data_IF_491987667224
#
_entry.id   IF_491987667224
#
_cell.length_a   1.000
_cell.length_b   1.000
_cell.length_c   1.000
_cell.angle_alpha   90.00
_cell.angle_beta   90.00
_cell.angle_gamma   90.00
#
_symmetry.space_group_name_H-M   'P 1'
#
loop_
_entity.id
_entity.type
_entity.pdbx_description
1 polymer ?
#
# COMPACT_ATOMS: atom_id res chain seq x y z
N UNK A 1 16.11 -15.86 -5.49
CA UNK A 1 16.44 -15.88 -4.13
C UNK A 1 17.57 -17.77 -4.20
N UNK A 2 18.26 -17.47 -3.74
CA UNK A 2 19.31 -18.56 -3.51
C UNK A 2 19.33 -19.53 -2.07
N UNK A 3 19.43 -21.04 -2.26
CA UNK A 3 19.70 -22.01 -1.44
C UNK A 3 18.28 -21.68 -1.10
N UNK A 4 18.24 -22.45 0.66
CA UNK A 4 17.39 -22.90 1.29
C UNK A 4 16.14 -23.52 0.59
N UNK A 5 16.89 -24.55 0.18
CA UNK A 5 15.34 -25.40 -1.12
C UNK A 5 14.29 -26.01 -0.20
N UNK A 6 14.50 -26.55 0.80
CA UNK A 6 13.36 -27.46 1.66
C UNK A 6 11.94 -25.84 2.25
N UNK A 7 12.74 -24.92 2.61
CA UNK A 7 11.87 -23.59 3.54
C UNK A 7 10.90 -23.16 2.06
N UNK A 8 11.69 -22.70 0.96
CA UNK A 8 11.17 -22.59 -0.70
C UNK A 8 10.13 -22.96 -1.32
N UNK A 9 10.17 -24.48 -0.95
CA UNK A 9 9.29 -25.60 -1.24
C UNK A 9 8.21 -25.73 -0.40
N UNK A 10 8.40 -25.50 0.72
CA UNK A 10 7.47 -25.71 1.60
C UNK A 10 6.64 -24.44 1.68
N UNK A 11 7.40 -23.01 1.82
CA UNK A 11 6.25 -22.17 1.36
C UNK A 11 5.59 -21.83 0.15
N UNK A 12 6.12 -22.93 -1.30
CA UNK A 12 5.30 -23.15 -2.26
C UNK A 12 4.12 -23.75 -2.14
N UNK A 13 3.97 -24.85 -1.22
CA UNK A 13 3.06 -25.07 -1.10
C UNK A 13 2.06 -24.46 -0.26
N UNK A 14 2.31 -23.91 0.56
CA UNK A 14 2.05 -23.09 2.07
C UNK A 14 0.72 -21.83 0.77
N UNK A 15 1.59 -21.04 0.11
CA UNK A 15 1.24 -20.19 -0.41
C UNK A 15 -0.21 -20.94 -1.67
N UNK A 16 -0.29 -22.26 -1.70
CA UNK A 16 -0.98 -23.05 -2.73
C UNK A 16 -2.25 -23.23 -1.68
N UNK A 17 -1.93 -23.55 -0.76
CA UNK A 17 -2.68 -24.15 0.50
C UNK A 17 -3.77 -22.55 0.48
N UNK A 18 -3.01 -21.58 0.66
CA UNK A 18 -3.82 -20.41 1.06
C UNK A 18 -4.60 -20.24 -0.57
N UNK A 19 -4.19 -20.44 -1.97
CA UNK A 19 -5.21 -19.97 -2.71
C UNK A 19 -6.08 -21.13 -3.21
N UNK A 20 -6.10 -22.51 -2.62
CA UNK A 20 -6.67 -23.22 -3.13
C UNK A 20 -8.03 -23.93 -2.05
N UNK A 21 -7.84 -23.07 -0.84
CA UNK A 21 -8.27 -24.03 -0.18
C UNK A 21 -8.51 -22.93 1.57
N UNK A 22 -8.50 -21.90 1.29
CA UNK A 22 -8.21 -20.96 2.73
C UNK A 22 -7.93 -21.57 3.75
N UNK A 23 -7.52 -22.45 4.09
CA UNK A 23 -7.51 -23.43 5.20
C UNK A 23 -6.33 -22.68 6.66
N UNK A 24 -4.92 -22.10 6.08
CA UNK A 24 -4.15 -22.10 7.06
C UNK A 24 -3.51 -20.75 6.52
N UNK A 25 -3.93 -19.53 7.22
CA UNK A 25 -3.45 -18.53 7.47
C UNK A 25 -2.45 -18.06 8.33
N UNK A 26 -1.80 -19.05 8.56
CA UNK A 26 -0.05 -18.30 9.61
C UNK A 26 0.99 -19.16 9.37
N UNK A 27 1.94 -18.65 9.05
CA UNK A 27 2.94 -19.31 8.71
C UNK A 27 3.96 -18.95 9.69
N UNK A 28 4.87 -20.29 10.51
CA UNK A 28 6.17 -19.65 11.47
C UNK A 28 7.50 -20.34 10.30
N UNK A 29 8.55 -19.34 10.46
CA UNK A 29 9.34 -19.18 10.02
C UNK A 29 10.63 -19.55 11.12
N UNK A 30 11.12 -20.26 11.42
CA UNK A 30 11.88 -20.95 12.29
C UNK A 30 13.00 -21.70 11.57
N UNK A 31 14.25 -20.74 12.85
CA UNK A 31 15.86 -20.70 12.53
C UNK A 31 16.61 -19.68 12.84
N UNK A 32 18.12 -19.93 12.53
CA UNK A 32 19.12 -19.24 13.24
C UNK A 32 19.07 -17.32 12.78
N UNK A 33 19.15 -16.45 13.04
CA UNK A 33 19.69 -15.40 12.36
C UNK A 33 20.46 -15.36 10.81
N UNK A 34 20.18 -14.77 10.71
CA UNK A 34 20.84 -14.60 8.64
C UNK A 34 20.62 -15.74 7.68
N UNK A 35 19.21 -16.45 8.33
CA UNK A 35 18.75 -17.61 7.02
C UNK A 35 18.06 -17.40 6.40
N UNK A 36 17.72 -15.91 6.28
CA UNK A 36 17.02 -15.39 5.08
C UNK A 36 15.02 -15.64 5.34
N UNK A 37 15.07 -15.87 6.40
CA UNK A 37 13.45 -15.94 7.10
C UNK A 37 12.61 -14.33 6.12
N UNK A 38 13.36 -13.64 6.94
CA UNK A 38 12.60 -12.20 6.02
C UNK A 38 12.70 -11.99 4.37
N UNK A 39 13.67 -12.48 3.88
CA UNK A 39 13.56 -12.90 2.48
C UNK A 39 12.58 -13.85 2.05
N UNK A 40 12.44 -14.75 2.34
CA UNK A 40 11.11 -15.98 2.36
C UNK A 40 10.04 -15.39 2.23
N UNK A 41 9.68 -14.70 3.68
CA UNK A 41 8.56 -13.70 3.61
C UNK A 41 7.70 -12.82 2.37
N UNK A 42 8.97 -12.20 2.57
CA UNK A 42 9.18 -11.44 1.21
C UNK A 42 8.57 -11.78 -0.04
N UNK A 43 9.51 -13.36 -0.66
CA UNK A 43 8.90 -13.85 -1.29
C UNK A 43 7.54 -14.37 -1.75
N UNK A 44 7.09 -14.91 -0.56
CA UNK A 44 5.58 -15.24 -0.31
C UNK A 44 4.68 -14.40 -0.40
N UNK A 45 5.39 -12.97 -0.37
CA UNK A 45 4.24 -12.28 -0.44
C UNK A 45 4.39 -11.64 -1.99
N UNK A 46 5.02 -11.70 -2.23
CA UNK A 46 5.33 -11.43 -3.84
C UNK A 46 4.36 -12.72 -5.12
N UNK A 47 4.60 -13.87 -4.64
CA UNK A 47 3.83 -14.82 -4.80
C UNK A 47 2.56 -15.15 -4.99
N UNK A 48 2.15 -14.68 -3.51
CA UNK A 48 0.75 -14.73 -3.32
C UNK A 48 -0.35 -13.15 -3.84
N UNK A 49 0.86 -12.66 -4.66
CA UNK A 49 0.02 -11.17 -4.86
C UNK A 49 0.62 -10.70 -6.19
N UNK A 50 -0.56 -10.46 -6.84
CA UNK A 50 0.12 -9.78 -7.89
C UNK A 50 -0.22 -8.15 -7.62
N UNK A 51 0.81 -6.99 -8.00
CA UNK A 51 1.92 -5.60 -7.08
C UNK A 51 0.58 -4.68 -6.29
N UNK A 52 -0.76 -5.10 -6.08
CA UNK A 52 -1.43 -4.35 -5.51
C UNK A 52 -2.00 -4.49 -4.03
N UNK A 53 -1.39 -5.85 -3.46
CA UNK A 53 -1.80 -6.03 -2.16
C UNK A 53 -0.76 -5.39 -0.94
N UNK A 54 -1.58 -4.67 0.16
CA UNK A 54 -0.45 -4.93 1.18
C UNK A 54 0.30 -5.83 1.54
N UNK A 55 2.00 -5.28 1.54
CA UNK A 55 3.20 -6.26 2.62
C UNK A 55 3.13 -5.51 3.70
N UNK A 56 3.11 -5.82 4.78
CA UNK A 56 3.09 -4.74 6.60
C UNK A 56 4.12 -5.70 7.41
N UNK A 57 5.60 -5.21 7.52
CA UNK A 57 6.44 -5.55 8.56
C UNK A 57 5.94 -5.01 10.02
N UNK A 58 6.15 -5.94 10.70
CA UNK A 58 6.27 -5.65 12.74
C UNK A 58 7.04 -6.29 13.07
N UNK A 59 8.12 -5.15 14.09
CA UNK A 59 8.52 -6.02 14.84
C UNK A 59 7.96 -6.26 16.10
N UNK A 60 8.09 -7.37 16.57
CA UNK A 60 7.41 -7.75 17.57
C UNK A 60 7.95 -6.97 18.96
N UNK A 61 8.78 -6.63 19.12
CA UNK A 61 9.11 -5.08 20.48
C UNK A 61 8.30 -3.71 19.94
N UNK A 62 7.52 -3.70 18.59
CA UNK A 62 7.00 -2.73 18.55
C UNK A 62 5.93 -2.52 19.10
N UNK A 63 5.19 -2.97 19.82
CA UNK A 63 3.86 -3.39 20.55
C UNK A 63 4.23 -2.89 22.12
N UNK A 64 5.54 -2.96 22.57
CA UNK A 64 5.21 -1.74 23.83
C UNK A 64 5.75 -0.49 23.63
N UNK A 65 4.46 0.31 23.89
CA UNK A 65 4.23 1.70 23.80
C UNK A 65 3.59 2.35 25.21
N UNK A 66 4.40 3.41 25.32
CA UNK A 66 3.79 4.00 26.51
C UNK A 66 2.12 4.73 26.33
N UNK A 67 2.12 4.87 25.11
CA UNK A 67 1.17 6.49 24.51
C UNK A 67 -0.27 4.78 23.92
N UNK A 68 0.17 4.08 23.63
CA UNK A 68 -0.83 3.20 23.11
C UNK A 68 -1.12 1.99 23.58
N UNK A 69 -1.76 1.17 23.68
CA UNK A 69 -2.08 -0.24 24.65
C UNK A 69 -1.67 -0.72 23.03
N UNK A 70 -1.14 -2.32 23.77
CA UNK A 70 -0.58 -3.27 23.06
C UNK A 70 -1.33 -3.79 21.65
N UNK A 71 -2.59 -4.33 22.26
CA UNK A 71 -3.62 -4.67 21.40
C UNK A 71 -4.41 -4.02 20.37
N UNK A 72 -3.97 -2.33 20.72
CA UNK A 72 -4.50 -1.08 19.52
C UNK A 72 -2.80 -1.26 19.03
N UNK A 73 -2.01 -1.33 18.91
CA UNK A 73 -0.71 -1.66 17.38
C UNK A 73 -1.23 -2.92 16.92
N UNK A 74 -1.46 -3.76 17.45
CA UNK A 74 -1.07 -4.91 16.62
C UNK A 74 -2.62 -4.69 15.76
N UNK A 75 -3.72 -3.94 16.18
CA UNK A 75 -4.58 -4.04 15.41
C UNK A 75 -4.38 -3.00 14.22
N UNK A 76 -3.53 -2.05 14.45
CA UNK A 76 -3.39 -1.27 13.31
C UNK A 76 -2.43 -2.40 12.85
N UNK A 77 -1.24 -2.87 12.86
CA UNK A 77 -0.52 -3.87 11.83
C UNK A 77 -1.40 -4.27 10.80
N UNK A 78 -2.21 -4.92 11.67
CA UNK A 78 -3.28 -5.94 11.06
C UNK A 78 -4.42 -5.37 10.07
N UNK A 79 -4.48 -3.80 10.73
CA UNK A 79 -5.53 -3.62 9.61
C UNK A 79 -4.71 -2.70 8.51
N UNK A 80 -3.77 -2.27 8.46
CA UNK A 80 -2.34 -1.81 7.39
C UNK A 80 -2.18 -3.31 6.49
N UNK A 81 -2.60 -4.62 6.75
CA UNK A 81 -2.51 -5.63 6.04
C UNK A 81 -4.06 -6.28 5.80
N UNK A 82 -4.70 -4.70 5.36
CA UNK A 82 -6.10 -5.46 4.50
C UNK A 82 -6.10 -4.60 3.57
N UNK A 83 -5.86 -4.74 2.74
CA UNK A 83 -6.21 -3.75 1.14
C UNK A 83 -7.89 -3.94 0.91
N UNK A 84 -8.26 -2.45 0.33
CA UNK A 84 -9.36 -2.60 -0.11
C UNK A 84 -9.50 -1.80 -1.69
N UNK A 85 -10.02 -2.56 -2.13
CA UNK A 85 -9.32 -1.68 -3.74
C UNK A 85 -10.67 -1.41 -4.50
N UNK A 86 -11.09 0.16 -4.57
CA UNK A 86 -12.04 1.11 -4.70
C UNK A 86 -12.06 1.06 -6.18
N UNK A 87 -12.99 0.42 -6.93
CA UNK A 87 -13.59 0.90 -8.36
C UNK A 87 -14.27 1.93 -8.18
N UNK A 88 -13.40 3.33 -9.16
CA UNK A 88 -13.38 4.60 -9.60
C UNK A 88 -13.89 4.95 -10.72
N UNK A 89 -14.85 5.28 -11.10
CA UNK A 89 -15.20 5.18 -12.73
C UNK A 89 -14.97 7.38 -12.22
N UNK A 90 -13.26 7.61 -12.83
CA UNK A 90 -13.25 8.88 -13.37
C UNK A 90 -13.16 9.52 -14.59
N UNK A 91 -13.65 10.67 -14.33
CA UNK A 91 -13.78 11.56 -15.86
C UNK A 91 -12.56 12.77 -15.60
N UNK A 92 -11.79 12.04 -17.19
CA UNK A 92 -10.55 12.56 -17.34
C UNK A 92 -10.22 12.96 -18.56
N UNK A 93 -9.84 14.27 -18.90
CA UNK A 93 -9.10 14.54 -19.91
C UNK A 93 -7.87 14.05 -20.58
N UNK A 94 -7.27 13.58 -21.55
CA UNK A 94 -6.25 13.56 -22.23
C UNK A 94 -5.65 13.76 -23.62
N UNK A 95 -4.80 14.45 -23.88
CA UNK A 95 -4.19 14.55 -24.96
C UNK A 95 -2.94 15.22 -24.80
N UNK A 96 -2.07 15.45 -26.49
CA UNK A 96 -1.65 16.48 -26.21
C UNK A 96 -1.76 17.92 -26.14
N UNK A 97 -1.37 18.37 -25.71
CA UNK A 97 -1.40 20.64 -25.46
C UNK A 97 -0.90 20.76 -26.60
N UNK A 98 -1.84 21.37 -27.40
CA UNK A 98 -1.08 22.38 -28.08
C UNK A 98 -1.20 23.47 -28.30
N UNK A 99 -2.40 24.23 -27.38
CA UNK A 99 -1.67 25.57 -26.89
C UNK A 99 -2.51 25.72 -25.40
N UNK A 100 -2.50 26.45 -25.14
CA UNK A 100 -3.02 27.30 -23.49
C UNK A 100 -2.79 28.51 -23.73
N UNK A 101 -3.78 29.10 -23.43
CA UNK A 101 -4.51 30.10 -23.66
C UNK A 101 -5.31 30.74 -22.41
N UNK A 102 -4.42 31.44 -21.00
CA UNK A 102 -5.18 32.10 -19.72
C UNK A 102 -6.14 33.22 -19.94
N UNK A 103 -6.86 33.48 -19.40
CA UNK A 103 -7.71 34.77 -19.56
C UNK A 103 -7.72 35.35 -18.47
N UNK A 104 -7.26 36.31 -18.28
CA UNK A 104 -7.10 37.40 -16.69
C UNK A 104 -8.57 38.09 -16.67
N UNK A 105 -8.90 38.08 -15.47
CA UNK A 105 -9.60 39.29 -14.94
C UNK A 105 -9.40 40.74 -14.82
N UNK A 106 -9.77 41.52 -15.55
CA UNK A 106 -9.22 42.72 -15.48
C UNK A 106 -10.27 43.49 -14.55
N UNK A 107 -10.49 43.07 -13.42
CA UNK A 107 -11.52 43.94 -12.58
C UNK A 107 -10.25 44.55 -11.17
N UNK A 108 -9.16 43.38 -11.31
CA UNK A 108 -8.33 44.31 -9.85
C UNK A 108 -7.06 44.12 -10.39
N UNK A 109 -6.07 45.38 -9.49
CA UNK A 109 -4.86 45.68 -9.51
C UNK A 109 -3.93 44.50 -9.98
N UNK A 110 -4.29 43.43 -9.34
CA UNK A 110 -3.70 42.32 -9.44
C UNK A 110 -4.48 41.20 -10.70
N UNK A 111 -3.70 40.43 -11.80
CA UNK A 111 -4.31 39.73 -12.61
C UNK A 111 -4.02 38.94 -12.91
N UNK A 112 -5.14 38.41 -11.65
CA UNK A 112 -5.44 36.75 -11.59
C UNK A 112 -6.10 36.50 -12.50
N UNK A 113 -5.96 35.19 -13.01
CA UNK A 113 -6.38 34.26 -14.04
C UNK A 113 -7.72 33.81 -13.61
N UNK A 114 -8.69 34.06 -14.48
CA UNK A 114 -10.19 33.42 -14.44
C UNK A 114 -10.19 32.41 -14.47
N UNK A 115 -9.84 31.73 -16.04
CA UNK A 115 -9.59 30.78 -16.57
C UNK A 115 -8.41 30.34 -17.55
N UNK A 116 -8.79 29.31 -18.10
CA UNK A 116 -7.81 28.52 -18.92
C UNK A 116 -8.37 27.93 -20.16
N UNK A 117 -8.33 28.30 -21.14
CA UNK A 117 -8.88 27.55 -22.72
C UNK A 117 -7.48 26.87 -22.54
N UNK A 118 -7.69 25.31 -23.04
CA UNK A 118 -6.45 24.74 -23.24
C UNK A 118 -7.17 23.68 -24.17
N UNK A 119 -6.22 23.71 -25.92
CA UNK A 119 -6.57 22.88 -27.07
C UNK A 119 -6.19 21.76 -26.98
N UNK A 120 -6.14 20.40 -26.34
CA UNK A 120 -5.70 19.16 -26.22
C UNK A 120 -6.05 18.66 -27.81
N UNK A 121 -4.91 17.66 -28.39
CA UNK A 121 -4.90 16.66 -29.31
C UNK A 121 -5.11 15.29 -28.73
N UNK A 122 -5.71 14.46 -29.65
CA UNK A 122 -5.66 12.85 -29.38
C UNK A 122 -5.83 12.16 -31.12
N UNK A 123 -5.51 10.73 -31.01
CA UNK A 123 -5.92 10.55 -32.43
C UNK A 123 -7.01 10.44 -33.40
N UNK A 124 -7.96 10.85 -32.24
CA UNK A 124 -9.27 10.78 -33.29
C UNK A 124 -9.58 12.12 -32.98
N UNK A 125 -9.74 13.14 -32.19
CA UNK A 125 -10.36 14.74 -32.20
C UNK A 125 -8.87 15.73 -31.54
N UNK A 126 -9.32 16.91 -31.69
CA UNK A 126 -8.69 18.07 -31.43
C UNK A 126 -10.14 18.67 -30.10
N UNK A 127 -10.19 19.25 -29.38
CA UNK A 127 -10.85 19.69 -28.47
C UNK A 127 -10.25 20.77 -27.68
N UNK A 128 -11.10 21.95 -27.80
CA UNK A 128 -10.66 23.15 -27.09
C UNK A 128 -11.26 23.12 -25.46
N UNK A 129 -10.85 23.21 -24.15
CA UNK A 129 -11.51 22.89 -22.94
C UNK A 129 -11.22 24.24 -22.17
N UNK A 130 -12.38 24.70 -21.46
CA UNK A 130 -12.24 25.85 -20.30
C UNK A 130 -12.15 25.11 -19.14
N UNK A 131 -10.97 25.18 -18.20
CA UNK A 131 -10.56 24.94 -17.24
C UNK A 131 -10.75 25.76 -15.95
N UNK A 132 -11.40 25.81 -14.93
CA UNK A 132 -10.77 26.73 -13.70
C UNK A 132 -9.81 27.09 -13.31
N UNK A 133 -9.27 28.34 -12.92
CA UNK A 133 -8.28 29.08 -12.27
C UNK A 133 -7.31 28.45 -11.70
N UNK A 134 -8.05 27.13 -11.16
CA UNK A 134 -7.11 26.59 -9.69
C UNK A 134 -6.56 25.92 -10.10
N UNK A 135 -7.29 25.33 -11.51
CA UNK A 135 -5.75 24.02 -12.13
C UNK A 135 -5.18 24.70 -12.92
N UNK A 136 -4.98 25.62 -13.12
CA UNK A 136 -4.00 26.66 -14.27
C UNK A 136 -2.57 26.73 -13.05
N UNK A 137 -2.88 27.23 -11.78
CA UNK A 137 -1.83 26.95 -10.70
C UNK A 137 -0.94 25.51 -10.73
N UNK A 138 -1.83 24.05 -11.13
CA UNK A 138 -1.00 23.08 -10.94
C UNK A 138 -0.06 23.00 -11.88
N UNK A 139 -0.65 23.27 -13.54
CA UNK A 139 -0.02 23.75 -14.50
C UNK A 139 1.25 24.08 -14.62
N UNK A 140 1.19 25.40 -14.23
CA UNK A 140 2.49 26.42 -14.01
C UNK A 140 3.53 25.32 -12.90
N UNK A 141 2.95 24.81 -11.97
CA UNK A 141 3.79 24.25 -10.88
C UNK A 141 4.48 22.62 -11.65
N UNK A 142 3.89 21.57 -12.62
CA UNK A 142 4.38 20.78 -13.49
C UNK A 142 5.12 21.53 -14.24
N UNK A 143 5.48 22.74 -14.74
CA UNK A 143 5.99 22.90 -15.86
C UNK A 143 5.52 22.58 -17.08
N UNK A 144 3.98 22.46 -17.54
CA UNK A 144 3.53 21.88 -18.75
C UNK A 144 3.60 22.70 -19.61
N UNK A 145 4.37 22.22 -21.06
CA UNK A 145 4.28 23.05 -22.04
C UNK A 145 3.60 22.40 -23.34
N UNK A 146 3.48 22.91 -24.22
CA UNK A 146 2.79 22.66 -25.97
C UNK A 146 4.11 21.24 -26.21
N UNK A 147 2.76 20.56 -26.57
CA UNK A 147 3.56 19.26 -27.21
C UNK A 147 3.69 17.99 -25.94
N UNK A 148 3.48 18.53 -24.64
CA UNK A 148 3.51 17.33 -23.54
C UNK A 148 1.72 17.04 -23.75
N UNK A 149 1.89 15.06 -23.14
CA UNK A 149 1.20 14.89 -22.84
C UNK A 149 0.51 14.95 -21.66
N UNK A 150 -0.81 15.42 -20.94
CA UNK A 150 -1.08 16.12 -20.20
C UNK A 150 -2.40 14.97 -19.49
N UNK A 151 -2.20 14.49 -18.56
CA UNK A 151 -4.13 13.67 -17.97
C UNK A 151 -4.48 14.74 -16.75
N UNK A 152 -5.58 15.15 -16.95
CA UNK A 152 -6.37 15.87 -15.97
C UNK A 152 -8.10 15.43 -15.25
N UNK A 153 -7.84 15.54 -14.04
CA UNK A 153 -9.16 14.60 -13.47
C UNK A 153 -9.88 16.19 -13.27
N UNK A 154 -11.25 15.48 -13.81
CA UNK A 154 -12.04 16.32 -14.04
C UNK A 154 -12.54 17.32 -12.88
N UNK A 155 -13.12 16.35 -11.56
CA UNK A 155 -13.29 16.49 -10.14
C UNK A 155 -12.46 17.10 -9.34
N UNK A 156 -10.77 16.53 -8.98
CA UNK A 156 -10.08 16.68 -8.16
C UNK A 156 -9.02 18.16 -8.90
N UNK A 157 -9.12 18.28 -9.86
CA UNK A 157 -8.11 19.37 -10.71
C UNK A 157 -6.82 19.10 -10.80
N UNK A 158 -6.67 17.12 -10.49
CA UNK A 158 -5.35 16.97 -10.76
C UNK A 158 -4.63 17.18 -12.02
N UNK A 159 -3.39 17.98 -11.96
CA UNK A 159 -2.77 17.56 -13.63
C UNK A 159 -1.65 16.66 -13.31
N UNK A 160 -1.53 15.87 -14.41
CA UNK A 160 0.26 15.19 -14.73
C UNK A 160 0.24 15.19 -16.22
N UNK A 161 1.28 15.74 -16.21
CA UNK A 161 2.45 15.13 -17.46
C UNK A 161 2.75 13.94 -17.35
N UNK A 162 2.01 13.35 -18.38
CA UNK A 162 2.66 11.94 -18.98
C UNK A 162 4.40 11.71 -19.49
N UNK A 163 4.17 12.39 -20.09
CA UNK A 163 5.86 12.95 -21.11
C UNK A 163 5.73 13.77 -22.13
N UNK A 164 6.21 13.45 -23.00
CA UNK A 164 6.28 14.80 -24.49
C UNK A 164 6.03 13.54 -25.40
N UNK A 165 5.26 14.01 -26.80
CA UNK A 165 4.72 13.27 -27.45
C UNK A 165 5.46 13.12 -28.69
N UNK A 166 5.57 11.96 -28.81
CA UNK A 166 6.72 11.03 -29.22
C UNK A 166 6.77 11.84 -30.84
N UNK A 167 6.12 12.31 -31.93
CA UNK A 167 6.39 12.51 -33.03
C UNK A 167 7.37 13.79 -32.87
N UNK A 168 7.94 14.44 -31.78
CA UNK A 168 8.86 14.95 -32.16
C UNK A 168 10.21 14.49 -31.48
N UNK A 169 10.31 13.13 -31.20
CA UNK A 169 11.77 12.43 -30.48
C UNK A 169 13.11 13.11 -31.22
N UNK A 170 12.93 13.37 -32.83
CA UNK A 170 13.78 13.47 -33.18
C UNK A 170 14.00 15.01 -33.66
N UNK A 171 13.30 15.95 -32.90
CA UNK A 171 13.58 17.57 -33.03
C UNK A 171 14.08 17.80 -31.25
N UNK A 172 13.93 17.32 -30.21
CA UNK A 172 14.63 17.10 -28.84
C UNK A 172 15.70 16.96 -28.78
N UNK A 173 16.86 16.98 -28.42
CA UNK A 173 18.60 16.54 -28.00
C UNK A 173 18.24 16.47 -26.16
N UNK A 174 17.47 15.99 -25.61
CA UNK A 174 17.57 15.95 -24.27
C UNK A 174 17.13 14.54 -23.93
N UNK A 175 18.26 13.70 -23.34
CA UNK A 175 18.50 12.64 -22.44
C UNK A 175 17.39 12.51 -21.79
N UNK A 176 16.26 12.90 -21.06
CA UNK A 176 15.71 12.75 -19.62
C UNK A 176 14.65 12.95 -19.97
N UNK A 177 13.83 12.90 -20.89
CA UNK A 177 12.13 13.46 -21.51
C UNK A 177 11.26 12.36 -21.69
N UNK A 178 10.68 11.54 -21.19
CA UNK A 178 9.93 10.29 -21.31
C UNK A 178 8.57 10.41 -22.54
N UNK A 179 9.10 9.85 -23.57
CA UNK A 179 8.41 9.77 -25.05
C UNK A 179 7.21 8.97 -24.79
N UNK A 180 5.96 9.62 -25.14
CA UNK A 180 4.47 8.74 -25.07
C UNK A 180 3.52 8.82 -26.43
N UNK A 181 2.92 8.28 -26.91
CA UNK A 181 1.89 8.29 -28.66
C UNK A 181 0.96 9.21 -27.75
N UNK A 182 0.72 9.83 -28.44
CA UNK A 182 -0.50 10.35 -28.92
C UNK A 182 -1.69 9.40 -28.40
N UNK A 183 -2.66 9.67 -26.99
CA UNK A 183 -3.75 9.48 -26.84
C UNK A 183 -4.80 9.07 -27.85
N UNK A 184 -5.55 7.32 -27.79
CA UNK A 184 -6.54 7.10 -28.63
C UNK A 184 -7.63 7.32 -27.82
N UNK A 185 -8.76 7.37 -28.97
CA UNK A 185 -10.25 8.15 -27.94
C UNK A 185 -10.08 9.53 -28.50
N UNK A 186 -11.25 9.74 -27.94
CA UNK A 186 -11.53 10.94 -27.31
C UNK A 186 -11.15 11.67 -26.48
N UNK A 187 -11.09 13.19 -26.01
CA UNK A 187 -10.05 14.38 -25.12
C UNK A 187 -10.77 13.95 -24.39
N UNK A 188 -12.23 13.77 -23.64
CA UNK A 188 -12.60 13.51 -22.91
C UNK A 188 -13.05 12.19 -22.72
N UNK A 189 -12.76 11.27 -21.61
CA UNK A 189 -13.29 9.97 -21.42
C UNK A 189 -13.56 9.31 -19.78
N UNK A 190 -13.97 8.63 -19.83
CA UNK A 190 -14.48 7.75 -18.37
C UNK A 190 -13.36 6.96 -18.17
N UNK A 191 -12.05 6.81 -16.90
CA UNK A 191 -11.44 5.43 -16.90
C UNK A 191 -12.00 5.16 -15.85
N UNK A 192 -11.62 3.73 -15.66
CA UNK A 192 -12.20 3.43 -14.15
C UNK A 192 -10.19 3.11 -13.60
N UNK A 193 -10.38 3.49 -12.70
CA UNK A 193 -9.28 3.49 -11.84
C UNK A 193 -9.82 2.85 -10.40
N UNK A 194 -8.78 1.88 -10.22
CA UNK A 194 -8.52 1.60 -9.47
C UNK A 194 -7.87 1.96 -8.28
N UNK A 195 -8.36 2.60 -7.20
CA UNK A 195 -7.05 2.79 -6.02
C UNK A 195 -7.52 2.01 -4.65
N UNK A 196 -6.24 1.61 -4.53
CA UNK A 196 -5.66 0.82 -3.65
C UNK A 196 -5.82 1.53 -1.96
N UNK A 197 -6.40 1.52 -1.12
CA UNK A 197 -6.31 2.18 0.18
C UNK A 197 -5.83 0.62 1.39
N UNK A 198 -5.75 0.83 2.40
CA UNK A 198 -5.67 -0.06 3.71
C UNK A 198 -7.02 0.34 4.31
N UNK A 199 -7.21 -0.64 5.02
CA UNK A 199 -8.11 -0.39 6.40
C UNK A 199 -8.08 0.14 6.98
N UNK A 200 -6.70 0.60 7.66
CA UNK A 200 -6.09 1.47 8.30
C UNK A 200 -5.97 3.44 7.58
N UNK A 201 -6.11 2.98 6.66
CA UNK A 201 -5.64 4.29 5.94
C UNK A 201 -6.97 5.13 5.67
N UNK A 202 -8.54 3.93 6.12
CA UNK A 202 -9.65 4.98 5.97
C UNK A 202 -9.96 4.87 7.50
N UNK A 203 -9.38 3.87 8.48
CA UNK A 203 -9.61 5.04 9.55
C UNK A 203 -9.05 6.01 10.37
N UNK A 204 -7.71 6.20 9.62
CA UNK A 204 -7.15 7.14 9.97
C UNK A 204 -7.76 8.87 9.63
N UNK A 205 -7.95 8.45 8.16
CA UNK A 205 -8.82 9.69 7.48
C UNK A 205 -10.03 10.28 7.88
N UNK A 206 -10.81 8.97 8.36
CA UNK A 206 -12.15 9.11 8.94
C UNK A 206 -12.27 10.01 10.92
N UNK A 207 -10.83 9.59 11.31
CA UNK A 207 -10.51 9.50 12.86
C UNK A 207 -10.25 11.04 12.70
N UNK A 208 -9.09 11.65 11.37
CA UNK A 208 -9.15 13.25 11.98
C UNK A 208 -9.40 14.18 10.17
N UNK A 209 -10.92 14.20 10.53
CA UNK A 209 -10.97 14.78 9.19
C UNK A 209 -10.21 16.40 9.37
N UNK A 210 -10.41 16.89 7.92
CA UNK A 210 -9.02 18.06 7.36
C UNK A 210 -9.51 19.24 7.99
N UNK A 211 -10.47 19.45 8.88
CA UNK A 211 -10.58 20.39 9.33
C UNK A 211 -10.24 20.83 10.77
N UNK A 212 -9.03 20.34 11.36
CA UNK A 212 -8.23 20.30 12.68
C UNK A 212 -6.81 21.02 12.29
N UNK A 213 -6.64 21.43 10.88
CA UNK A 213 -5.58 21.90 10.35
C UNK A 213 -4.65 23.34 11.52
N UNK A 214 -5.96 24.09 12.19
CA UNK A 214 -5.59 25.51 13.19
C UNK A 214 -5.29 24.60 14.22
N UNK A 215 -5.73 23.35 14.67
CA UNK A 215 -4.49 23.03 15.80
C UNK A 215 -3.44 22.25 15.84
N UNK A 216 -2.94 22.22 14.57
CA UNK A 216 -1.69 20.90 14.52
C UNK A 216 -0.82 22.38 14.69
N UNK A 217 -0.52 23.08 13.79
CA UNK A 217 0.36 24.50 14.49
C UNK A 217 0.50 24.77 15.27
N UNK A 218 -0.14 24.91 16.99
CA UNK A 218 0.13 25.01 18.11
C UNK A 218 0.99 23.26 19.00
N UNK A 219 0.49 22.49 18.81
CA UNK A 219 1.08 21.02 19.49
C UNK A 219 1.73 19.88 18.37
N UNK A 220 3.33 20.42 18.67
CA UNK A 220 4.53 19.61 17.24
C UNK A 220 4.38 18.34 18.58
N UNK A 221 3.49 17.86 18.80
CA UNK A 221 3.74 16.25 18.92
C UNK A 221 2.41 15.44 18.55
N UNK A 222 1.73 15.02 17.64
CA UNK A 222 0.87 14.36 17.48
C UNK A 222 1.08 13.11 18.00
N UNK A 223 0.13 13.40 19.27
CA UNK A 223 -0.49 12.12 19.91
C UNK A 223 -0.48 11.03 18.94
N UNK A 224 -0.03 9.65 19.06
CA UNK A 224 -0.99 8.51 18.60
C UNK A 224 -2.48 8.38 18.94
N UNK A 225 -3.36 8.89 18.13
CA UNK A 225 -4.53 8.83 18.54
C UNK A 225 -5.03 7.25 18.43
N UNK A 226 -5.28 6.43 19.67
CA UNK A 226 -6.31 5.82 19.83
C UNK A 226 -7.22 5.65 18.44
N UNK A 227 -7.68 4.75 18.20
CA UNK A 227 -8.77 4.70 16.83
C UNK A 227 -9.77 3.85 17.78
N UNK A 228 -11.08 4.62 17.71
CA UNK A 228 -12.30 3.90 18.99
C UNK A 228 -12.76 2.22 18.49
N UNK A 229 -12.83 1.39 18.58
CA UNK A 229 -13.65 0.49 18.13
C UNK A 229 -14.98 0.79 17.30
N UNK A 230 -15.75 1.86 17.87
CA UNK A 230 -17.16 2.31 17.35
C UNK A 230 -16.77 2.66 15.87
N UNK A 231 -15.46 3.73 15.55
CA UNK A 231 -15.33 4.14 14.57
C UNK A 231 -14.91 3.23 13.47
N UNK A 232 -14.20 1.81 14.18
CA UNK A 232 -13.72 0.88 13.12
C UNK A 232 -14.85 0.31 12.83
N UNK A 233 -15.92 0.06 13.22
CA UNK A 233 -16.80 -0.68 13.43
C UNK A 233 -18.04 -0.24 12.24
N UNK A 234 -18.02 1.54 12.19
CA UNK A 234 -18.86 2.27 11.03
C UNK A 234 -17.98 2.15 9.92
N UNK A 235 -16.36 1.82 9.65
CA UNK A 235 -15.80 1.96 8.47
C UNK A 235 -16.27 0.55 7.96
N UNK A 236 -15.84 -0.47 9.12
CA UNK A 236 -16.34 -1.36 8.51
C UNK A 236 -17.49 -1.66 7.52
N UNK A 237 -18.40 -1.47 8.31
CA UNK A 237 -20.17 -0.93 7.37
C UNK A 237 -19.79 -0.55 6.53
N UNK A 238 -19.25 0.46 6.20
CA UNK A 238 -19.15 1.04 4.98
C UNK A 238 -18.56 0.41 3.95
N UNK A 239 -17.17 -0.16 4.62
CA UNK A 239 -16.41 -1.08 3.42
C UNK A 239 -17.44 -2.30 2.82
N UNK A 240 -17.69 -2.96 3.65
CA UNK A 240 -19.38 -4.18 2.95
C UNK A 240 -19.94 -3.35 2.76
N UNK A 241 -20.70 -2.00 2.46
CA UNK A 241 -21.60 -2.02 1.89
C UNK A 241 -20.99 -1.10 0.22
N UNK A 242 -20.13 -1.09 0.11
CA UNK A 242 -19.27 -1.15 -1.08
C UNK A 242 -18.94 -2.05 -1.85
N UNK A 243 -18.90 -3.64 -1.29
CA UNK A 243 -18.37 -4.33 -1.47
C UNK A 243 -19.59 -5.48 -2.06
N UNK A 244 -20.79 -5.05 -1.28
CA UNK A 244 -22.14 -5.37 -1.82
C UNK A 244 -22.93 -4.88 -2.92
N UNK A 245 -21.93 -3.59 -3.38
CA UNK A 245 -22.42 -2.66 -4.36
C UNK A 245 -21.90 -3.22 -5.57
N UNK A 246 -20.33 -4.03 -5.19
CA UNK A 246 -19.70 -4.31 -6.55
C UNK A 246 -18.36 -3.01 -6.47
N UNK A 247 -18.43 -2.05 -5.83
CA UNK A 247 -17.62 -0.62 -6.33
C UNK A 247 -15.94 -1.05 -5.19
N UNK A 248 -16.39 -1.90 -4.32
CA UNK A 248 -15.07 -2.21 -3.73
C UNK A 248 -14.67 -3.67 -3.27
N UNK A 249 -13.42 -4.35 -3.66
CA UNK A 249 -13.01 -5.75 -2.81
C UNK A 249 -12.72 -5.42 -2.13
N UNK A 250 -12.32 -6.52 -0.89
CA UNK A 250 -11.74 -6.64 0.33
C UNK A 250 -10.05 -7.47 -0.01
N UNK A 251 -9.27 -7.12 -0.10
CA UNK A 251 -7.97 -7.77 -0.42
C UNK A 251 -7.11 -8.41 0.60
N UNK A 252 -7.33 -9.41 1.31
CA UNK A 252 -6.58 -9.82 2.58
C UNK A 252 -4.91 -9.81 2.02
N UNK A 253 -4.03 -9.06 2.65
CA UNK A 253 -2.52 -9.13 2.71
C UNK A 253 -1.76 -9.66 3.02
N UNK A 254 -0.70 -9.44 3.44
CA UNK A 254 0.23 -10.10 4.64
C UNK A 254 0.75 -9.51 5.25
N UNK A 255 1.13 -9.81 6.48
CA UNK A 255 1.43 -9.53 8.01
C UNK A 255 2.24 -10.12 8.19
N UNK A 256 3.54 -9.32 8.11
CA UNK A 256 4.83 -10.44 8.09
C UNK A 256 5.49 -9.89 9.88
N UNK A 257 5.30 -10.37 11.27
CA UNK A 257 6.31 -10.47 12.63
C UNK A 257 7.24 -10.95 12.54
N UNK A 258 8.18 -10.03 13.24
CA UNK A 258 9.89 -10.90 13.26
C UNK A 258 9.93 -10.42 14.84
N UNK A 259 10.54 -11.21 15.06
CA UNK A 259 10.78 -11.74 16.71
C UNK A 259 9.89 -12.42 17.40
N UNK A 260 8.89 -12.99 17.01
CA UNK A 260 7.45 -13.06 17.38
C UNK A 260 7.88 -13.47 19.26
N UNK A 261 8.61 -14.15 19.24
CA UNK A 261 8.96 -14.49 21.12
C UNK A 261 8.99 -13.47 21.87
N UNK A 262 9.07 -12.39 21.17
CA UNK A 262 9.11 -11.15 22.13
C UNK A 262 7.76 -10.82 22.35
N UNK A 263 6.62 -11.58 21.95
CA UNK A 263 4.87 -10.87 22.09
C UNK A 263 4.86 -11.64 23.38
N UNK A 264 3.96 -10.81 24.26
CA UNK A 264 3.48 -11.87 25.42
C UNK A 264 2.19 -12.11 24.93
N UNK A 265 1.68 -13.03 26.03
CA UNK A 265 0.48 -14.08 26.27
C UNK A 265 -0.84 -12.96 25.81
N UNK A 266 -0.89 -11.75 26.02
CA UNK A 266 -2.28 -11.05 25.73
C UNK A 266 -2.07 -10.66 24.54
N UNK A 267 -1.05 -10.65 23.56
CA UNK A 267 -0.49 -10.51 22.38
C UNK A 267 -1.18 -11.54 21.74
N UNK A 268 -1.05 -12.78 22.27
CA UNK A 268 -0.78 -14.16 21.32
C UNK A 268 -2.40 -14.27 21.11
N UNK A 269 -3.18 -13.98 22.83
CA UNK A 269 -4.76 -14.37 22.92
C UNK A 269 -5.61 -13.22 21.78
N UNK A 270 -4.51 -12.23 21.87
CA UNK A 270 -5.47 -11.06 20.74
C UNK A 270 -5.14 -11.58 19.05
N UNK A 271 -3.67 -11.67 19.10
CA UNK A 271 -3.50 -12.87 17.36
C UNK A 271 -4.40 -14.08 16.87
N UNK A 272 -4.89 -14.79 18.03
CA UNK A 272 -5.05 -15.80 18.35
C UNK A 272 -6.78 -15.66 17.46
N UNK A 273 -7.45 -15.00 18.13
CA UNK A 273 -8.81 -14.25 18.20
C UNK A 273 -8.76 -14.07 16.44
N UNK A 274 -7.90 -12.98 16.37
CA UNK A 274 -7.85 -12.30 15.12
C UNK A 274 -7.69 -13.34 13.57
N UNK A 275 -7.28 -14.40 13.59
CA UNK A 275 -6.85 -15.43 12.83
C UNK A 275 -8.21 -16.03 12.42
N UNK A 276 -8.98 -16.14 13.53
CA UNK A 276 -10.48 -16.35 13.25
C UNK A 276 -11.33 -15.98 12.15
N UNK A 277 -10.74 -14.56 12.16
CA UNK A 277 -11.71 -13.95 11.13
C UNK A 277 -11.15 -14.57 9.77
N UNK A 278 -12.88 -14.51 8.52
CA UNK A 278 -12.88 -14.74 7.33
C UNK A 278 -11.76 -14.20 6.70
N UNK A 279 -11.56 -12.40 7.31
CA UNK A 279 -11.11 -11.18 6.55
C UNK A 279 -9.24 -11.08 7.27
N UNK A 280 -8.98 -11.97 8.07
CA UNK A 280 -7.52 -11.72 8.36
C UNK A 280 -6.89 -12.09 7.54
N UNK A 281 -5.57 -11.23 7.93
CA UNK A 281 -4.06 -11.27 6.58
C UNK A 281 -3.90 -12.47 6.79
N UNK A 282 -2.72 -13.16 5.67
CA UNK A 282 -1.90 -14.31 5.78
C UNK A 282 -0.96 -13.56 6.67
N UNK A 283 -0.61 -14.17 8.25
CA UNK A 283 0.04 -14.03 8.91
C UNK A 283 1.68 -14.85 9.06
N UNK A 284 3.00 -14.12 8.65
CA UNK A 284 4.35 -15.09 8.89
C UNK A 284 4.69 -14.27 9.82
N UNK A 285 5.15 -15.15 10.84
CA UNK A 285 5.70 -15.30 11.89
C UNK A 285 7.19 -15.68 11.80
N UNK A 286 7.76 -14.95 12.50
CA UNK A 286 9.70 -15.47 12.16
C UNK A 286 10.14 -15.41 14.02
N UNK A 287 11.34 -16.34 13.90
CA UNK A 287 12.01 -16.70 15.24
C UNK A 287 13.26 -17.31 15.31
N UNK A 288 13.79 -16.81 15.77
CA UNK A 288 15.24 -17.30 15.84
C UNK A 288 15.68 -17.99 17.58
N UNK A 289 14.43 -18.17 17.93
CA UNK A 289 14.72 -18.56 19.42
C UNK A 289 13.96 -20.15 19.52
N UNK A 290 14.56 -20.94 19.98
CA UNK A 290 14.11 -22.59 19.86
C UNK A 290 12.95 -22.69 21.16
N UNK A 291 13.48 -22.92 22.50
CA UNK A 291 12.69 -23.37 23.52
C UNK A 291 12.96 -21.65 24.30
N UNK A 292 11.99 -21.07 24.75
CA UNK A 292 12.07 -19.83 25.25
C UNK A 292 10.90 -19.42 26.43
N UNK A 293 10.43 -18.94 27.66
CA UNK A 293 9.88 -18.29 28.38
C UNK A 293 8.55 -17.77 27.57
N UNK A 294 7.22 -17.87 27.22
CA UNK A 294 6.36 -17.12 26.81
C UNK A 294 6.37 -15.75 27.74
N UNK A 295 6.38 -15.03 26.88
CA UNK A 295 6.54 -13.23 27.95
C UNK A 295 5.38 -12.63 28.63
N UNK A 296 5.36 -12.64 29.58
CA UNK A 296 4.13 -12.18 30.76
C UNK A 296 4.07 -13.61 31.56
N UNK A 297 4.45 -14.49 31.24
CA UNK A 297 4.06 -15.96 31.91
C UNK A 297 5.51 -16.76 32.53
N UNK A 298 5.57 -17.77 33.31
CA UNK A 298 6.43 -18.53 33.40
C UNK A 298 6.50 -19.95 33.25
N UNK A 299 5.62 -19.84 31.80
CA UNK A 299 5.62 -21.15 30.89
C UNK A 299 6.34 -21.00 29.91
N UNK A 300 7.29 -22.20 30.31
CA UNK A 300 8.59 -22.67 28.51
C UNK A 300 7.21 -23.06 27.93
N UNK A 301 7.89 -22.70 26.48
CA UNK A 301 7.38 -23.26 25.27
C UNK A 301 8.01 -23.16 24.05
N UNK A 302 8.03 -24.09 22.88
CA UNK A 302 8.46 -23.70 22.14
C UNK A 302 8.27 -22.56 21.37
N UNK A 303 9.88 -21.46 20.68
CA UNK A 303 9.63 -20.80 19.81
C UNK A 303 9.01 -19.53 21.11
N UNK A 304 8.80 -20.02 22.41
CA UNK A 304 8.21 -18.89 23.09
C UNK A 304 6.81 -18.85 22.69
N UNK A 305 5.82 -19.36 22.18
CA UNK A 305 4.71 -19.25 21.49
C UNK A 305 3.93 -20.11 22.40
N UNK A 306 2.21 -19.76 23.06
CA UNK A 306 1.34 -20.61 23.44
C UNK A 306 1.08 -21.60 22.38
N UNK A 307 0.62 -23.23 22.65
CA UNK A 307 0.48 -24.42 22.24
C UNK A 307 -0.86 -24.38 21.57
N UNK A 308 -1.69 -23.68 21.87
CA UNK A 308 -2.88 -23.27 21.19
C UNK A 308 -2.58 -22.39 19.73
N UNK A 309 -1.78 -21.65 19.74
CA UNK A 309 -1.26 -20.87 18.44
C UNK A 309 -0.38 -21.96 17.51
N UNK A 310 0.45 -22.92 18.50
CA UNK A 310 1.01 -23.70 17.68
C UNK A 310 0.81 -24.54 17.00
N UNK A 311 -0.33 -25.51 17.43
CA UNK A 311 -0.95 -26.51 16.65
C UNK A 311 -2.08 -25.97 16.01
N UNK A 312 -1.87 -24.52 15.75
CA UNK A 312 -2.94 -24.37 13.88
C UNK A 312 -2.16 -23.49 13.28
N UNK A 313 -0.63 -23.41 13.23
CA UNK A 313 0.70 -22.68 12.50
C UNK A 313 1.15 -23.85 12.04
N UNK A 314 1.93 -23.52 10.37
CA UNK A 314 2.32 -24.29 10.03
C UNK A 314 4.28 -24.34 9.96
N UNK A 315 4.97 -24.79 10.68
CA UNK A 315 6.23 -24.56 10.95
C UNK A 315 7.01 -24.73 9.80
N UNK A 316 8.00 -24.00 9.44
CA UNK A 316 9.23 -23.95 8.45
C UNK A 316 10.53 -23.91 9.01
N UNK A 317 11.69 -24.64 9.11
CA UNK A 317 12.64 -24.96 9.31
C UNK A 317 13.68 -24.50 8.12
N UNK A 318 14.34 -22.95 8.72
CA UNK A 318 15.53 -22.24 8.00
C UNK A 318 16.97 -22.92 8.65
N UNK A 319 17.76 -22.89 7.49
CA UNK A 319 19.08 -23.21 8.06
C UNK A 319 20.29 -22.42 7.92
N UNK A 320 21.30 -22.69 8.35
CA UNK A 320 22.40 -21.59 8.03
C UNK A 320 22.76 -22.21 6.30
N UNK A 321 23.53 -20.85 5.62
CA UNK A 321 23.76 -21.14 4.47
C UNK A 321 24.85 -21.74 4.63
N UNK A 322 25.37 -22.18 3.52
CA UNK A 322 26.66 -23.22 3.06
C UNK A 322 27.59 -22.18 2.50
N UNK A 323 28.88 -22.10 2.60
CA UNK A 323 29.77 -21.06 1.71
C UNK A 323 29.80 -21.05 0.57
N UNK A 324 29.16 -21.75 -0.05
CA UNK A 324 28.80 -21.35 -1.45
C UNK A 324 27.65 -20.71 -2.32
N UNK A 325 26.45 -20.65 -1.26
CA UNK A 325 25.37 -19.92 -1.04
C UNK A 325 26.22 -18.41 -0.72
N UNK A 326 26.71 -18.43 0.37
CA UNK A 326 26.73 -17.35 0.78
C UNK A 326 27.50 -16.32 -0.33
N UNK A 327 28.92 -16.86 -1.30
CA UNK A 327 29.54 -16.66 -2.04
C UNK A 327 28.01 -15.69 -3.40
N UNK A 328 27.43 -16.69 -3.55
CA UNK A 328 26.30 -16.46 -4.63
C UNK A 328 25.36 -15.74 -4.25
N UNK A 329 24.96 -15.58 -2.65
CA UNK A 329 24.49 -13.98 -2.28
C UNK A 329 24.98 -13.07 -2.19
N UNK A 330 26.25 -13.23 -2.08
CA UNK A 330 27.34 -11.78 -2.09
C UNK A 330 27.62 -11.20 -3.63
N UNK A 331 27.49 -12.13 -4.63
CA UNK A 331 27.62 -11.77 -6.22
C UNK A 331 26.23 -10.94 -6.28
N UNK A 332 24.97 -11.09 -5.95
CA UNK A 332 23.83 -10.61 -6.59
C UNK A 332 23.54 -8.60 -5.72
N UNK A 333 24.33 -8.95 -4.38
CA UNK A 333 24.30 -7.73 -3.32
C UNK A 333 25.36 -6.60 -4.04
N UNK A 334 26.09 -7.37 -5.11
CA UNK A 334 27.21 -6.49 -6.17
C UNK A 334 26.86 -5.56 -7.29
#
# INVERSE_FOLDING_TARGET
MIGQKKAREAAGIFINLIKEKNICKCLLLAGPSGSGKTAIAIAISKEISEDSIPFCIFNASQVYSCEVKKTEILTQYIRKSIGVNIKEIKEVFEGEVIKIEPFYDDTYEEKKVAYVYITLKTLKEQKKIKIHSSIYENIVKQKIQEKDIIYIESHSGIVKRVGKCSLYQNMFDIETDTFVDLPKGNVHKKKNIIQNVTLYDLDISNAQPKDDILNFLQNSKSKKTEITDKLRNEINKIVYKYVDQGIAQIVPGVLFIDEVHMLDIECFTYLNRTLESNLAPVVILATNRGICNIKGTNIISAHGIPVDLLDRIIIVKTMLYNMEEISQVLYIYR
#
